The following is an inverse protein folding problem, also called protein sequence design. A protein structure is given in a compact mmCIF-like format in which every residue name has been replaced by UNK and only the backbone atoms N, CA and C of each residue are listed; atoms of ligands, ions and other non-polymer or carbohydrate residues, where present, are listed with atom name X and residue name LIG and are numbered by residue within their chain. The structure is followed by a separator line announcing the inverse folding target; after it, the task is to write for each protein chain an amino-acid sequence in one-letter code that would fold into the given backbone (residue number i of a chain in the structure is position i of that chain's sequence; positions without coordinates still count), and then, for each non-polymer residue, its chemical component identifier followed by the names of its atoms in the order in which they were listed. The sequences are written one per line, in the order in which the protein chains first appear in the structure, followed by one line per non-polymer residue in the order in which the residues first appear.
data_IF_328819877497
#
_entry.id   IF_328819877497
#
_cell.length_a   1.000
_cell.length_b   1.000
_cell.length_c   1.000
_cell.angle_alpha   90.00
_cell.angle_beta   90.00
_cell.angle_gamma   90.00
#
_symmetry.space_group_name_H-M   'P 1'
#
loop_
_entity.id
_entity.type
_entity.pdbx_description
1 polymer ?
#
# COMPACT_ATOMS: atom_id res chain seq x y z
N UNK A 1 29.77 2.91 -16.09
CA UNK A 1 28.29 3.14 -15.74
C UNK A 1 27.45 1.98 -16.66
N UNK A 2 26.98 0.93 -16.15
CA UNK A 2 26.32 0.47 -17.30
C UNK A 2 24.74 0.55 -17.46
N UNK A 3 23.99 0.95 -18.20
CA UNK A 3 23.11 1.02 -18.13
C UNK A 3 22.20 0.52 -18.87
N UNK A 4 21.84 -0.82 -18.44
CA UNK A 4 21.37 -2.13 -19.35
C UNK A 4 19.64 -2.09 -18.97
N UNK A 5 19.43 -0.19 -19.06
CA UNK A 5 18.03 -0.05 -18.52
C UNK A 5 17.04 0.10 -19.94
N UNK A 6 15.67 -0.33 -19.59
CA UNK A 6 15.01 -0.26 -20.73
C UNK A 6 13.82 0.80 -20.43
N UNK A 7 13.66 1.80 -19.62
CA UNK A 7 12.67 2.44 -18.56
C UNK A 7 12.90 3.32 -17.53
N UNK A 8 12.76 4.58 -17.07
CA UNK A 8 12.92 5.12 -16.35
C UNK A 8 12.18 5.42 -15.51
N UNK A 9 12.77 4.95 -14.17
CA UNK A 9 12.15 4.79 -12.72
C UNK A 9 11.60 6.17 -11.66
N UNK A 10 10.62 6.61 -11.87
CA UNK A 10 9.93 7.22 -10.83
C UNK A 10 9.92 7.04 -9.38
N UNK A 11 10.16 7.29 -8.47
CA UNK A 11 10.28 7.00 -7.12
C UNK A 11 8.80 7.82 -6.85
N UNK A 12 8.44 5.90 -6.42
CA UNK A 12 6.85 6.16 -5.46
C UNK A 12 6.96 5.25 -4.61
N UNK A 13 6.71 6.02 -3.22
CA UNK A 13 6.27 5.26 -2.20
C UNK A 13 5.03 4.52 -2.06
N UNK A 14 4.33 3.81 -2.45
CA UNK A 14 2.68 3.05 -2.85
C UNK A 14 3.08 2.07 -1.34
N UNK A 15 1.78 1.49 -0.92
CA UNK A 15 1.38 0.70 -0.31
C UNK A 15 0.71 -0.42 -1.78
N UNK A 16 1.07 -1.61 -1.51
CA UNK A 16 0.40 -2.36 -2.72
C UNK A 16 0.66 -4.07 -2.07
N UNK A 17 0.34 -5.02 -2.14
CA UNK A 17 -0.08 -6.77 -2.03
C UNK A 17 0.57 -7.38 -3.32
N UNK A 18 1.67 -8.11 -2.85
CA UNK A 18 2.21 -9.27 -3.81
C UNK A 18 1.90 -10.35 -3.20
N UNK A 19 1.07 -10.80 -4.33
CA UNK A 19 0.57 -12.47 -4.19
C UNK A 19 0.96 -13.50 -4.85
N UNK A 20 1.29 -14.50 -4.65
CA UNK A 20 1.75 -15.99 -5.69
C UNK A 20 1.33 -17.15 -4.89
N UNK A 21 1.42 -18.02 -5.77
CA UNK A 21 1.13 -19.75 -4.77
C UNK A 21 2.12 -20.13 -4.37
N UNK A 22 1.75 -20.23 -3.04
CA UNK A 22 3.00 -20.87 -1.74
C UNK A 22 2.46 -22.46 -1.97
N UNK A 23 3.35 -22.97 -0.99
CA UNK A 23 3.30 -24.64 -0.89
C UNK A 23 1.88 -24.70 -0.20
N UNK A 24 1.11 -24.01 0.80
CA UNK A 24 -0.04 -24.30 0.99
C UNK A 24 -1.13 -23.73 0.91
N UNK A 25 -0.83 -22.81 -0.89
CA UNK A 25 -2.17 -22.20 -0.81
C UNK A 25 -1.31 -20.60 -1.39
N UNK A 26 -2.34 -19.89 -1.81
CA UNK A 26 -2.49 -18.79 -2.54
C UNK A 26 -1.73 -17.56 -1.03
N UNK A 27 -0.50 -17.03 -1.38
CA UNK A 27 -0.08 -16.07 -0.33
C UNK A 27 0.06 -14.69 -1.02
N UNK A 28 -0.86 -13.74 0.33
CA UNK A 28 -1.06 -12.15 -0.28
C UNK A 28 0.09 -11.35 0.81
N UNK A 29 0.89 -10.65 0.32
CA UNK A 29 2.08 -10.00 1.31
C UNK A 29 1.90 -8.44 1.09
N UNK A 30 1.82 -7.84 1.65
CA UNK A 30 1.63 -6.40 2.14
C UNK A 30 3.03 -6.03 1.74
N UNK A 31 3.53 -4.94 0.51
CA UNK A 31 4.83 -4.07 0.25
C UNK A 31 4.74 -2.60 -0.09
N UNK A 32 5.29 -2.11 0.14
CA UNK A 32 5.75 -0.78 -0.27
C UNK A 32 6.53 -1.07 -1.66
N UNK A 33 5.66 -0.37 -2.52
CA UNK A 33 6.58 -0.31 -3.93
C UNK A 33 7.17 1.10 -3.52
N UNK A 34 8.26 1.08 -3.73
CA UNK A 34 9.42 2.45 -3.95
C UNK A 34 9.39 2.95 -4.72
N UNK A 35 9.56 2.53 -6.18
CA UNK A 35 9.52 2.79 -7.29
C UNK A 35 8.95 1.97 -8.14
N UNK A 36 8.24 2.88 -9.50
CA UNK A 36 7.27 1.90 -10.31
C UNK A 36 7.84 2.51 -11.78
N UNK A 37 8.07 1.57 -13.21
CA UNK A 37 8.45 2.19 -14.61
C UNK A 37 7.46 1.07 -15.60
N UNK A 38 7.44 1.85 -16.59
CA UNK A 38 6.25 1.28 -18.00
C UNK A 38 6.88 -0.65 -17.77
N UNK A 39 7.73 -0.88 -17.29
CA UNK A 39 8.36 -2.10 -17.34
C UNK A 39 8.50 -3.07 -16.00
N UNK A 40 7.89 -2.42 -14.73
CA UNK A 40 7.80 -3.37 -13.51
C UNK A 40 8.43 -1.78 -12.52
N UNK A 41 8.78 -2.80 -11.24
CA UNK A 41 8.41 -1.91 -10.06
C UNK A 41 9.57 -2.52 -9.10
N UNK A 42 9.90 -1.59 -8.10
CA UNK A 42 11.08 -1.95 -6.97
C UNK A 42 9.64 -1.91 -5.62
N UNK A 43 9.62 -3.11 -5.18
CA UNK A 43 8.84 -3.42 -3.70
C UNK A 43 10.34 -3.56 -2.77
N UNK A 44 9.76 -2.78 -1.43
CA UNK A 44 10.17 -3.07 -0.25
C UNK A 44 8.65 -3.45 0.74
N UNK A 45 9.60 -4.79 1.29
CA UNK A 45 9.25 -6.22 2.04
C UNK A 45 9.52 -5.69 3.53
N UNK A 46 8.53 -6.52 4.10
CA UNK A 46 8.52 -6.40 5.85
C UNK A 46 9.75 -7.24 6.19
N UNK A 47 9.78 -8.61 5.76
CA UNK A 47 10.76 -9.54 6.05
C UNK A 47 11.32 -10.40 4.77
N UNK A 48 12.26 -10.92 4.82
CA UNK A 48 12.52 -11.50 4.09
C UNK A 48 12.23 -13.17 3.49
N UNK A 49 11.25 -13.30 2.67
CA UNK A 49 11.21 -14.46 1.97
C UNK A 49 11.24 -15.34 1.08
N UNK A 50 11.51 -16.38 0.50
CA UNK A 50 11.88 -16.58 -0.80
C UNK A 50 10.73 -16.42 -1.62
N UNK A 51 10.76 -15.96 -2.87
CA UNK A 51 9.69 -15.41 -3.52
C UNK A 51 9.81 -16.64 -4.95
N UNK A 52 8.78 -16.78 -5.15
CA UNK A 52 8.67 -17.90 -6.67
C UNK A 52 8.93 -16.74 -8.06
N UNK A 53 9.47 -17.20 -8.79
CA UNK A 53 9.71 -16.88 -10.24
C UNK A 53 8.36 -15.89 -10.70
N UNK A 54 7.16 -16.12 -10.42
CA UNK A 54 6.13 -15.50 -11.04
C UNK A 54 5.10 -14.82 -9.64
N UNK A 55 4.15 -13.80 -10.02
CA UNK A 55 3.76 -13.52 -8.73
C UNK A 55 2.82 -12.49 -9.01
N UNK A 56 1.71 -12.20 -8.62
CA UNK A 56 1.29 -10.59 -8.75
C UNK A 56 1.18 -9.59 -8.02
N UNK A 57 1.78 -8.32 -8.38
CA UNK A 57 1.35 -7.04 -7.83
C UNK A 57 0.62 -6.55 -7.61
N UNK A 58 -0.38 -6.55 -7.05
CA UNK A 58 -1.75 -5.56 -7.05
C UNK A 58 -1.10 -4.09 -6.02
N UNK A 59 -2.06 -3.24 -6.69
CA UNK A 59 -1.65 -1.71 -6.51
C UNK A 59 -2.91 -1.58 -5.49
N UNK A 60 -2.62 -0.33 -4.88
CA UNK A 60 -3.80 0.72 -3.64
C UNK A 60 -5.00 0.82 -4.53
N UNK A 61 -4.88 1.00 -6.18
CA UNK A 61 -5.78 1.37 -6.91
C UNK A 61 -6.49 0.01 -7.41
N UNK A 62 -6.14 -0.94 -7.22
CA UNK A 62 -7.02 -2.08 -7.88
C UNK A 62 -6.16 -2.69 -8.78
N UNK A 63 -5.64 -2.24 -9.27
CA UNK A 63 -4.56 -2.72 -10.73
C UNK A 63 -3.66 -3.43 -9.91
N UNK A 64 -3.94 -4.82 -10.93
CA UNK A 64 -3.14 -5.51 -10.81
C UNK A 64 -2.44 -6.11 -12.43
N UNK A 65 -0.93 -6.75 -11.95
CA UNK A 65 0.04 -6.48 -12.99
C UNK A 65 0.98 -8.24 -12.49
N UNK A 66 0.86 -8.93 -13.14
CA UNK A 66 1.66 -10.14 -13.20
C UNK A 66 2.78 -9.74 -13.70
N UNK A 67 3.68 -10.32 -12.77
CA UNK A 67 5.29 -9.99 -12.74
C UNK A 67 6.01 -10.93 -12.66
N UNK A 68 7.10 -11.00 -13.04
CA UNK A 68 8.19 -11.83 -12.65
C UNK A 68 9.59 -11.37 -11.74
N UNK A 69 10.23 -12.28 -10.73
CA UNK A 69 10.67 -12.06 -9.61
C UNK A 69 12.52 -11.57 -10.47
N UNK A 70 12.31 -10.29 -10.94
CA UNK A 70 13.83 -9.97 -11.76
C UNK A 70 15.26 -10.18 -11.02
N UNK A 71 15.17 -9.48 -9.08
CA UNK A 71 16.04 -10.03 -8.33
C UNK A 71 15.61 -9.78 -7.18
N UNK A 72 16.41 -10.08 -5.86
CA UNK A 72 15.65 -10.34 -4.98
C UNK A 72 17.09 -9.59 -3.56
N UNK A 73 16.90 -8.44 -3.28
CA UNK A 73 18.09 -8.26 -1.65
C UNK A 73 17.76 -7.64 -0.52
N UNK A 74 17.86 -8.41 0.64
CA UNK A 74 16.88 -8.59 1.72
C UNK A 74 16.07 -7.92 1.60
N UNK A 75 15.46 -7.15 2.07
CA UNK A 75 13.95 -6.48 2.27
C UNK A 75 13.64 -5.81 1.06
N UNK A 76 14.25 -6.40 -0.28
CA UNK A 76 13.73 -5.58 -1.31
C UNK A 76 13.80 -6.40 -2.47
N UNK A 77 12.63 -6.29 -3.62
CA UNK A 77 12.01 -7.31 -4.73
C UNK A 77 12.22 -6.58 -5.55
N UNK A 78 12.78 -6.64 -6.74
CA UNK A 78 12.65 -6.35 -8.00
C UNK A 78 11.50 -7.04 -8.90
N UNK A 79 10.75 -6.25 -9.31
CA UNK A 79 9.76 -7.16 -10.09
C UNK A 79 9.99 -6.86 -11.52
N UNK A 80 9.80 -7.82 -12.74
CA UNK A 80 9.33 -7.01 -14.13
C UNK A 80 7.89 -7.63 -14.48
N UNK A 81 7.18 -6.96 -15.06
CA UNK A 81 6.12 -7.06 -15.68
C UNK A 81 6.08 -8.05 -16.69
N UNK A 82 4.84 -9.13 -16.51
CA UNK A 82 4.98 -10.24 -17.45
C UNK A 82 5.17 -9.74 -18.97
N UNK A 83 3.86 -8.62 -19.54
CA UNK A 83 3.89 -8.19 -20.45
C UNK A 83 4.62 -7.63 -21.19
N UNK A 84 6.47 -7.41 -21.12
CA UNK A 84 7.11 -6.97 -20.96
C UNK A 84 6.68 -4.76 -20.53
N UNK A 85 5.60 -4.52 -20.88
CA UNK A 85 5.57 -3.12 -20.89
C UNK A 85 3.93 -3.23 -20.05
N UNK A 86 3.73 -1.99 -19.42
CA UNK A 86 2.31 -1.65 -18.82
C UNK A 86 1.47 -0.50 -20.05
N UNK A 87 0.33 -1.27 -20.15
CA UNK A 87 -0.21 -0.01 -21.44
C UNK A 87 -0.15 1.56 -21.08
N UNK A 88 -0.30 2.25 -21.99
CA UNK A 88 -0.36 3.53 -21.87
C UNK A 88 -1.25 4.11 -20.57
N UNK A 89 -2.63 3.33 -20.62
CA UNK A 89 -3.80 3.54 -19.37
C UNK A 89 -2.91 3.15 -18.29
N UNK A 90 -2.61 1.96 -18.20
CA UNK A 90 -1.88 1.50 -17.13
C UNK A 90 -0.61 2.05 -16.40
N UNK A 91 -0.13 2.71 -17.33
CA UNK A 91 1.03 3.65 -17.02
C UNK A 91 0.86 4.60 -16.41
N UNK A 92 -0.22 5.73 -16.82
CA UNK A 92 -0.92 6.46 -16.21
C UNK A 92 -2.01 6.28 -15.41
N UNK A 93 -2.50 5.08 -14.89
CA UNK A 93 -3.11 5.06 -13.77
C UNK A 93 -1.60 4.63 -12.58
N UNK A 94 -0.39 4.10 -13.44
CA UNK A 94 0.59 4.35 -12.43
C UNK A 94 1.32 5.61 -12.19
N UNK A 95 0.78 6.58 -12.98
CA UNK A 95 1.88 7.64 -12.72
C UNK A 95 1.31 8.94 -13.88
N UNK A 96 0.82 10.19 -12.64
CA UNK A 96 1.12 11.48 -12.50
C UNK A 96 2.01 12.25 -11.29
N UNK A 97 2.27 12.96 -10.70
CA UNK A 97 3.08 13.27 -10.03
C UNK A 97 1.67 14.28 -9.28
N UNK A 98 1.06 15.08 -10.00
CA UNK A 98 -0.35 15.60 -9.97
C UNK A 98 -1.20 14.75 -9.06
N UNK A 99 -1.18 13.44 -9.74
CA UNK A 99 -2.32 12.27 -9.07
C UNK A 99 -1.58 11.67 -7.75
N UNK A 100 -0.43 11.52 -8.11
CA UNK A 100 0.07 11.09 -6.57
C UNK A 100 0.37 12.04 -5.40
N UNK A 101 0.43 13.51 -6.06
CA UNK A 101 -0.53 14.40 -4.81
C UNK A 101 -1.90 14.60 -4.26
N UNK A 102 -2.77 14.84 -5.33
CA UNK A 102 -4.35 14.23 -4.90
C UNK A 102 -4.07 12.79 -4.09
N UNK A 103 -3.48 11.66 -4.01
CA UNK A 103 -3.63 10.55 -3.42
C UNK A 103 -3.31 10.29 -2.13
N UNK A 104 -2.12 11.53 -1.76
CA UNK A 104 -1.45 11.55 -0.82
C UNK A 104 -2.37 12.50 -0.02
N UNK A 105 -2.93 13.33 -0.60
CA UNK A 105 -4.01 14.03 -0.11
C UNK A 105 -5.15 13.72 0.58
N UNK A 106 -5.48 12.97 -0.61
CA UNK A 106 -6.39 12.55 0.17
C UNK A 106 -6.39 11.22 1.38
N UNK A 107 -5.38 10.82 1.38
CA UNK A 107 -5.09 9.80 2.51
C UNK A 107 -4.99 10.39 3.53
N UNK A 108 -3.93 11.82 3.81
CA UNK A 108 -3.66 12.85 4.80
C UNK A 108 -5.48 13.14 5.27
N UNK A 109 -6.30 13.49 4.75
CA UNK A 109 -7.03 13.96 4.64
C UNK A 109 -8.49 13.10 4.96
N UNK A 110 -8.33 11.69 5.42
CA UNK A 110 -8.96 10.42 5.79
C UNK A 110 -8.17 10.30 7.28
N UNK A 111 -7.17 10.57 7.63
CA UNK A 111 -6.40 10.61 8.64
C UNK A 111 -6.76 11.55 9.51
N UNK A 112 -6.94 12.97 9.25
CA UNK A 112 -6.77 14.10 9.69
C UNK A 112 -8.98 13.64 10.52
N UNK A 113 -9.45 13.54 9.03
CA UNK A 113 -11.09 13.50 9.67
C UNK A 113 -11.26 12.40 10.81
N UNK A 114 -10.54 10.97 10.47
CA UNK A 114 -10.68 10.16 11.94
C UNK A 114 -9.88 10.51 13.08
N UNK A 115 -8.57 11.21 12.99
CA UNK A 115 -8.27 12.13 14.44
C UNK A 115 -9.24 12.70 15.05
N UNK A 116 -9.61 13.81 14.18
CA UNK A 116 -10.61 14.88 14.46
C UNK A 116 -11.95 14.04 14.94
N UNK A 117 -12.48 13.15 14.31
CA UNK A 117 -13.46 12.67 15.15
C UNK A 117 -13.16 11.35 16.36
N UNK A 118 -11.92 11.26 16.85
CA UNK A 118 -12.06 11.02 18.03
C UNK A 118 -11.60 12.17 19.04
N UNK A 119 -11.25 13.64 18.44
CA UNK A 119 -10.73 14.34 19.25
C UNK A 119 -9.52 14.74 19.88
N UNK A 120 -8.92 13.73 18.70
CA UNK A 120 -7.23 13.71 19.15
C UNK A 120 -6.84 15.24 18.59
N UNK A 121 -5.81 15.67 19.22
CA UNK A 121 -4.34 16.64 18.53
C UNK A 121 -3.42 15.71 17.58
N UNK A 122 -2.85 16.70 16.39
CA UNK A 122 -1.69 16.39 16.38
C UNK A 122 -0.91 16.01 16.56
N UNK A 123 -0.29 16.24 18.22
CA UNK A 123 0.52 16.05 19.14
C UNK A 123 0.38 14.88 19.56
N UNK A 124 -0.98 14.52 20.07
CA UNK A 124 -1.49 13.72 20.74
C UNK A 124 -1.28 12.05 19.84
N UNK A 125 -1.60 12.30 18.60
CA UNK A 125 -1.71 11.16 18.17
C UNK A 125 -0.22 11.09 18.02
N UNK A 126 0.47 11.92 17.66
CA UNK A 126 2.64 11.94 17.58
C UNK A 126 2.87 11.03 18.53
N UNK A 127 2.86 11.05 19.74
CA UNK A 127 3.05 11.31 20.66
C UNK A 127 2.54 9.46 21.25
N UNK A 128 0.99 8.90 20.39
CA UNK A 128 1.32 7.68 20.78
C UNK A 128 1.48 6.70 19.94
N UNK A 129 1.91 7.37 18.08
CA UNK A 129 3.11 6.60 17.47
C UNK A 129 3.91 7.16 17.85
N UNK A 130 4.94 7.43 18.62
CA UNK A 130 5.94 7.92 19.02
C UNK A 130 6.47 8.00 17.80
N UNK A 131 6.02 9.31 16.99
CA UNK A 131 6.59 10.17 15.53
C UNK A 131 6.52 11.63 16.20
N UNK A 132 7.29 12.65 15.45
CA UNK A 132 7.47 13.96 15.65
C UNK A 132 5.88 14.56 15.06
N UNK A 133 5.44 15.69 15.27
CA UNK A 133 4.08 16.10 14.97
C UNK A 133 4.40 16.83 13.90
N UNK A 134 5.69 17.11 13.42
CA UNK A 134 5.74 17.57 11.89
C UNK A 134 5.51 16.50 10.88
N UNK A 135 5.84 15.27 11.58
CA UNK A 135 5.03 14.06 10.62
C UNK A 135 4.04 14.10 10.42
N UNK A 136 2.94 14.11 11.43
CA UNK A 136 1.54 13.50 11.74
C UNK A 136 1.25 15.21 10.17
N UNK A 137 1.66 16.44 10.69
CA UNK A 137 0.77 17.71 9.86
C UNK A 137 1.78 17.11 8.27
N UNK A 138 2.58 16.68 8.51
CA UNK A 138 3.01 16.77 6.52
C UNK A 138 2.21 15.61 5.92
N UNK A 139 2.11 14.55 6.52
CA UNK A 139 1.29 13.23 6.53
C UNK A 139 -0.09 13.75 6.12
N UNK A 140 -0.67 14.74 7.13
CA UNK A 140 -1.98 14.79 7.03
C UNK A 140 -2.32 15.90 5.55
N UNK A 141 -1.26 16.93 5.40
CA UNK A 141 -1.43 17.46 4.38
C UNK A 141 -1.09 17.09 2.78
N UNK A 142 -0.55 15.93 2.75
CA UNK A 142 -0.31 15.22 2.01
C UNK A 142 0.78 15.32 1.49
N UNK A 143 2.17 16.18 1.78
CA UNK A 143 3.16 16.40 1.31
C UNK A 143 4.68 15.53 1.79
N UNK A 144 4.21 14.59 1.95
CA UNK A 144 5.05 13.21 2.62
C UNK A 144 4.19 11.94 2.58
N UNK A 145 4.95 10.88 1.79
CA UNK A 145 3.96 9.87 1.77
C UNK A 145 4.02 8.94 3.16
N UNK A 146 2.88 8.10 3.62
CA UNK A 146 3.11 7.44 5.00
C UNK A 146 3.51 6.30 4.52
N UNK A 147 4.56 5.28 5.14
CA UNK A 147 4.93 4.10 5.43
C UNK A 147 3.68 3.49 6.04
N UNK A 148 3.43 2.24 5.25
CA UNK A 148 2.22 1.19 5.23
C UNK A 148 2.29 0.89 6.55
N UNK A 149 3.13 0.80 7.26
CA UNK A 149 3.72 -0.12 8.72
C UNK A 149 2.66 1.30 9.93
N UNK A 150 3.37 2.53 9.66
CA UNK A 150 3.07 3.80 9.75
C UNK A 150 1.26 4.05 9.90
N UNK A 151 1.30 3.66 8.56
CA UNK A 151 -0.72 3.98 8.08
C UNK A 151 -1.47 3.07 9.00
N UNK A 152 -0.96 1.64 9.27
CA UNK A 152 -1.32 0.56 9.94
C UNK A 152 -1.63 0.44 11.25
N UNK A 153 -0.70 1.28 11.95
CA UNK A 153 -0.83 1.71 13.19
C UNK A 153 -1.78 3.04 13.23
N UNK A 154 -1.65 3.88 12.71
CA UNK A 154 -2.33 4.75 12.64
C UNK A 154 -3.70 4.46 12.58
N UNK A 155 -4.27 3.57 12.02
CA UNK A 155 -5.59 2.98 11.71
C UNK A 155 -5.97 2.25 12.76
N UNK A 156 -5.27 1.66 13.04
CA UNK A 156 -5.58 0.66 14.27
C UNK A 156 -5.80 1.53 15.94
N UNK A 157 -4.85 2.66 15.99
CA UNK A 157 -5.02 3.91 17.26
C UNK A 157 -6.14 4.51 16.83
N UNK A 158 -6.78 5.22 15.36
CA UNK A 158 -8.01 5.41 14.83
C UNK A 158 -8.93 4.58 14.49
N UNK A 159 -9.02 3.55 15.58
CA UNK A 159 -9.84 1.96 15.18
C UNK A 159 -11.05 2.49 13.71
N UNK A 160 -10.09 2.86 12.98
CA UNK A 160 -10.71 2.41 11.61
C UNK A 160 -10.08 1.85 10.32
N UNK A 161 -10.68 0.92 9.41
CA UNK A 161 -10.12 -0.13 8.44
C UNK A 161 -8.83 0.78 7.61
N UNK A 162 -7.86 -0.36 7.25
CA UNK A 162 -6.81 0.62 6.58
C UNK A 162 -7.60 0.77 4.92
N UNK A 163 -8.59 0.33 4.87
CA UNK A 163 -9.02 0.24 3.19
C UNK A 163 -9.90 1.56 3.59
N UNK A 164 -10.32 2.16 4.52
CA UNK A 164 -10.91 3.23 4.86
C UNK A 164 -10.07 4.67 4.58
N UNK A 165 -9.04 4.40 5.36
CA UNK A 165 -8.14 5.89 5.24
C UNK A 165 -7.33 5.43 3.48
N UNK A 166 -7.37 4.38 3.13
CA UNK A 166 -6.71 4.66 1.73
C UNK A 166 -7.61 4.54 0.26
N UNK A 167 -9.17 4.29 0.35
CA UNK A 167 -10.21 4.67 -0.43
C UNK A 167 -10.63 5.40 -0.43
N UNK A 168 -10.94 5.88 0.97
CA UNK A 168 -11.84 6.70 1.33
C UNK A 168 -13.25 6.00 2.64
N UNK A 169 -13.94 6.62 2.62
CA UNK A 169 -15.70 5.94 3.20
C UNK A 169 -15.67 4.91 2.43
N UNK A 170 -15.69 3.61 2.33
CA UNK A 170 -16.06 2.43 1.62
C UNK A 170 -17.95 3.47 1.70
N UNK A 171 -18.43 3.05 0.47
CA UNK A 171 -19.81 3.69 0.17
C UNK A 171 -20.37 1.99 0.75
N UNK A 172 -20.91 2.26 2.10
CA UNK A 172 -21.90 1.15 2.89
C UNK A 172 -22.31 0.10 1.97
N UNK A 173 -22.34 -0.69 2.39
CA UNK A 173 -22.19 -2.10 1.82
C UNK A 173 -22.05 -3.40 2.05
N UNK A 174 -22.00 -3.42 3.25
CA UNK A 174 -22.26 -5.22 4.05
C UNK A 174 -22.33 -4.80 5.64
N UNK A 175 -23.42 -4.75 6.10
CA UNK A 175 -23.98 -4.54 7.74
C UNK A 175 -23.34 -5.66 8.27
N UNK A 176 -23.24 -5.33 9.56
CA UNK A 176 -22.58 -6.60 10.65
C UNK A 176 -23.40 -7.74 10.49
N UNK A 177 -23.82 -9.06 10.13
CA UNK A 177 -24.73 -9.88 10.36
C UNK A 177 -24.13 -11.24 11.22
N UNK A 178 -24.44 -11.05 11.95
CA UNK A 178 -24.94 -12.30 13.09
C UNK A 178 -24.22 -13.20 12.83
N UNK A 179 -23.01 -13.04 14.83
CA UNK A 179 -22.84 -14.07 15.64
C UNK A 179 -24.22 -14.51 16.20
N UNK A 180 -24.72 -15.73 15.65
CA UNK A 180 -25.43 -16.89 16.56
C UNK A 180 -25.14 -18.31 15.96
N UNK A 181 -24.37 -18.86 16.76
CA UNK A 181 -24.43 -19.66 18.21
C UNK A 181 -25.72 -20.84 17.78
N UNK A 182 -25.49 -21.98 17.24
CA UNK A 182 -25.50 -23.28 17.77
C UNK A 182 -24.28 -24.23 18.05
N UNK A 183 -24.07 -24.62 19.31
CA UNK A 183 -23.65 -26.21 19.83
C UNK A 183 -25.14 -26.97 19.95
N UNK A 184 -25.05 -27.57 18.93
CA UNK A 184 -26.09 -28.99 18.93
C UNK A 184 -25.51 -30.26 19.37
N UNK A 185 -24.95 -31.06 20.17
CA UNK A 185 -25.05 -32.21 20.45
C UNK A 185 -26.00 -32.77 19.91
N UNK A 186 -25.41 -34.19 18.72
CA UNK A 186 -25.90 -35.50 18.97
C UNK A 186 -24.86 -36.33 19.50
#
# INVERSE_FOLDING_TARGET
MNELRAATRRSTARTGIIEFDGARGAVSIPCTICDVSGTGARLKLDWSLSFPKEATLVFADGLRKTCRVAWQKRRLLGVAFADGVASPDEQALMMTDEEQALHRQHIGAQIKAAREARGYTEIQIANFLAVAPEFVSRAESGEMSIPLHQLTHIADLLLVDLDSLIAGPASTGLAPGEARSDVELA
#
